data_IF_914767024166
#
_entry.id   IF_914767024166
#
_cell.length_a   1.000
_cell.length_b   1.000
_cell.length_c   1.000
_cell.angle_alpha   90.00
_cell.angle_beta   90.00
_cell.angle_gamma   90.00
#
_symmetry.space_group_name_H-M   'P 1'
#
loop_
_entity.id
_entity.type
_entity.pdbx_description
1 polymer ?
#
# COMPACT_ATOMS: atom_id res chain seq x y z
N UNK A 1 -22.84 4.87 4.85
CA UNK A 1 -23.23 5.47 3.60
C UNK A 1 -22.83 6.74 2.96
N UNK A 2 -23.26 5.74 1.66
CA UNK A 2 -22.89 7.69 0.46
C UNK A 2 -24.33 7.26 -0.17
N UNK A 3 -25.01 8.07 -0.69
CA UNK A 3 -25.93 8.24 -1.42
C UNK A 3 -25.95 9.47 -2.36
N UNK A 4 -25.96 9.10 -3.83
CA UNK A 4 -26.15 9.81 -5.12
C UNK A 4 -27.32 9.74 -6.26
N UNK A 5 -27.31 11.01 -7.01
CA UNK A 5 -28.79 10.75 -8.04
C UNK A 5 -27.81 11.08 -9.64
N UNK A 6 -27.35 10.39 -10.27
CA UNK A 6 -27.39 10.83 -11.53
C UNK A 6 -28.38 11.54 -12.41
N UNK A 7 -27.84 12.72 -12.50
CA UNK A 7 -28.83 13.83 -12.80
C UNK A 7 -29.58 13.53 -14.35
N UNK A 8 -27.93 12.65 -15.29
CA UNK A 8 -28.65 12.94 -16.55
C UNK A 8 -29.20 11.40 -17.06
N UNK A 9 -29.50 9.86 -15.88
CA UNK A 9 -30.59 9.44 -15.83
C UNK A 9 -31.66 8.87 -15.33
N UNK A 10 -31.65 10.42 -13.98
CA UNK A 10 -32.06 10.15 -12.61
C UNK A 10 -31.48 8.67 -12.37
N UNK A 11 -30.78 8.08 -11.76
CA UNK A 11 -30.41 6.85 -11.65
C UNK A 11 -29.85 7.00 -9.88
N UNK A 12 -30.69 6.92 -8.75
CA UNK A 12 -30.01 6.86 -7.52
C UNK A 12 -29.38 5.89 -7.33
N UNK A 13 -27.89 6.32 -6.56
CA UNK A 13 -27.25 5.12 -6.31
C UNK A 13 -27.05 5.20 -4.24
N UNK A 14 -27.15 4.28 -3.76
CA UNK A 14 -26.59 3.77 -2.73
C UNK A 14 -25.68 3.09 -2.20
N UNK A 15 -25.27 3.49 -1.17
CA UNK A 15 -24.24 1.93 -0.51
C UNK A 15 -23.81 2.45 0.81
N UNK A 16 -24.73 1.40 1.69
CA UNK A 16 -24.59 1.45 2.92
C UNK A 16 -23.59 0.64 3.65
N UNK A 17 -22.41 0.95 4.01
CA UNK A 17 -21.37 0.42 4.96
C UNK A 17 -21.97 -0.51 6.51
N UNK A 18 -22.08 -1.31 6.34
CA UNK A 18 -22.47 -1.88 8.25
C UNK A 18 -21.18 -1.31 9.17
N UNK A 19 -22.10 -1.16 10.48
CA UNK A 19 -20.79 -0.70 11.22
C UNK A 19 -19.94 -1.81 11.43
N UNK A 20 -18.51 -1.05 11.29
CA UNK A 20 -16.92 -1.55 11.01
C UNK A 20 -16.49 -1.15 12.45
N UNK A 21 -16.05 -2.37 13.18
CA UNK A 21 -15.21 -2.07 14.31
C UNK A 21 -13.61 -1.63 13.44
N UNK A 22 -12.69 -0.79 14.55
CA UNK A 22 -11.65 -0.49 13.86
C UNK A 22 -10.52 -0.68 15.16
N UNK A 23 -10.23 -1.56 15.54
CA UNK A 23 -9.50 -2.35 17.00
C UNK A 23 -8.02 -1.65 16.43
N UNK A 24 -6.98 -1.51 17.88
CA UNK A 24 -6.03 -1.85 17.29
C UNK A 24 -5.69 -2.15 18.83
N UNK A 25 -4.72 -2.78 18.64
CA UNK A 25 -3.83 -3.28 20.35
C UNK A 25 -2.29 -3.24 19.84
N UNK A 26 -1.84 -2.53 21.11
CA UNK A 26 -0.02 -2.33 21.12
C UNK A 26 0.00 -3.04 22.53
N UNK A 27 0.67 -3.78 22.56
CA UNK A 27 1.36 -4.84 23.96
C UNK A 27 2.94 -4.54 24.19
N UNK A 28 3.67 -4.16 25.24
CA UNK A 28 5.02 -4.56 24.97
C UNK A 28 4.97 -5.27 26.30
N UNK A 29 6.10 -5.65 26.18
CA UNK A 29 6.91 -6.75 27.09
C UNK A 29 8.39 -6.93 27.06
N UNK A 30 9.04 -6.60 28.69
CA UNK A 30 10.16 -6.36 28.55
C UNK A 30 10.75 -7.97 29.09
N UNK A 31 11.43 -8.23 28.59
CA UNK A 31 12.12 -9.59 28.79
C UNK A 31 13.86 -8.99 29.77
N UNK A 32 14.13 -8.05 29.40
CA UNK A 32 15.34 -7.49 30.30
C UNK A 32 15.60 -5.68 29.92
N UNK A 33 16.46 -5.55 31.17
CA UNK A 33 16.69 -4.16 30.95
C UNK A 33 17.02 -3.57 29.90
N UNK A 34 17.41 -4.60 28.70
CA UNK A 34 18.13 -4.31 27.40
C UNK A 34 16.95 -4.70 26.02
N UNK A 35 16.15 -5.54 26.04
CA UNK A 35 15.20 -6.72 25.35
C UNK A 35 13.88 -6.22 25.27
N UNK A 36 13.14 -5.60 24.37
CA UNK A 36 11.64 -6.05 25.04
C UNK A 36 10.92 -6.74 23.48
N UNK A 37 9.95 -7.37 23.81
CA UNK A 37 9.15 -7.98 22.59
C UNK A 37 7.32 -7.06 22.74
N UNK A 38 7.55 -7.03 21.44
CA UNK A 38 5.87 -5.96 20.95
C UNK A 38 5.31 -6.78 20.32
N UNK A 39 3.75 -6.95 20.40
CA UNK A 39 2.98 -6.80 19.63
C UNK A 39 2.02 -6.05 19.10
N UNK A 40 1.65 -6.11 18.05
CA UNK A 40 0.79 -4.68 17.15
C UNK A 40 0.12 -5.59 16.38
N UNK A 41 -1.27 -5.05 16.37
CA UNK A 41 -2.44 -5.36 15.50
C UNK A 41 -3.25 -3.71 15.46
N UNK A 42 -3.88 -4.06 14.05
CA UNK A 42 -4.80 -2.52 13.44
C UNK A 42 -5.32 -2.95 12.67
N UNK A 43 -6.77 -2.24 12.52
CA UNK A 43 -7.51 -2.58 11.45
C UNK A 43 -7.77 -1.49 10.81
N UNK A 44 -7.54 -1.33 9.54
CA UNK A 44 -7.97 0.18 8.79
C UNK A 44 -9.12 0.08 7.52
N UNK A 45 -9.73 0.87 7.78
CA UNK A 45 -10.57 1.31 6.27
C UNK A 45 -10.16 1.91 5.05
N UNK A 46 -10.16 1.80 3.84
CA UNK A 46 -9.73 3.17 3.20
C UNK A 46 -11.02 2.89 2.07
N UNK A 47 -11.84 4.18 2.26
CA UNK A 47 -12.93 4.34 1.26
C UNK A 47 -12.99 4.58 0.36
N UNK A 48 -13.56 3.99 -0.83
CA UNK A 48 -13.62 5.24 -2.35
C UNK A 48 -13.53 6.42 -2.33
N UNK A 49 -12.62 7.20 -3.12
CA UNK A 49 -12.87 8.51 -3.10
C UNK A 49 -14.07 9.15 -4.04
N UNK A 50 -14.69 9.93 -3.87
CA UNK A 50 -15.47 10.22 -4.56
C UNK A 50 -15.78 10.42 -6.53
N UNK A 51 -14.24 10.27 -6.97
CA UNK A 51 -13.89 10.30 -8.33
C UNK A 51 -13.82 8.65 -8.95
N UNK A 52 -13.80 7.61 -7.85
CA UNK A 52 -13.85 6.70 -7.87
C UNK A 52 -15.17 5.69 -8.16
N UNK A 53 -16.58 6.58 -7.88
CA UNK A 53 -17.76 6.26 -7.26
C UNK A 53 -18.65 6.72 -8.73
N UNK A 54 -17.98 7.86 -9.02
CA UNK A 54 -19.04 8.78 -10.12
C UNK A 54 -18.76 7.71 -11.48
N UNK A 55 -20.11 7.16 -11.86
CA UNK A 55 -20.14 6.74 -13.13
C UNK A 55 -20.26 7.85 -13.81
N UNK A 56 -19.53 8.76 -14.38
CA UNK A 56 -19.34 9.85 -15.32
C UNK A 56 -18.00 9.56 -16.39
N UNK A 57 -18.66 9.68 -17.39
CA UNK A 57 -17.03 9.32 -18.42
C UNK A 57 -16.16 10.57 -18.21
N UNK A 58 -15.30 10.43 -18.19
CA UNK A 58 -14.29 11.42 -18.43
C UNK A 58 -13.67 11.30 -19.55
N UNK A 59 -13.94 12.17 -20.71
CA UNK A 59 -13.70 12.09 -22.22
C UNK A 59 -12.55 13.27 -22.19
N UNK A 60 -11.55 13.64 -21.11
CA UNK A 60 -10.23 14.81 -21.64
C UNK A 60 -9.77 14.20 -22.08
N UNK A 61 -9.27 12.82 -21.99
CA UNK A 61 -8.25 11.99 -22.79
C UNK A 61 -9.35 11.14 -24.08
N UNK A 62 -9.60 11.55 -25.15
CA UNK A 62 -10.33 10.77 -26.10
C UNK A 62 -9.83 9.17 -26.33
N UNK A 63 -8.76 8.65 -26.03
CA UNK A 63 -8.40 7.08 -26.31
C UNK A 63 -8.61 6.77 -25.19
N UNK A 64 -8.54 7.09 -23.93
CA UNK A 64 -8.28 6.45 -22.23
C UNK A 64 -9.34 7.47 -21.63
N UNK A 65 -10.81 6.75 -21.96
CA UNK A 65 -11.73 7.36 -21.42
C UNK A 65 -11.57 6.52 -19.53
N UNK A 66 -11.99 7.08 -18.22
CA UNK A 66 -12.19 7.48 -17.33
C UNK A 66 -13.78 6.98 -16.84
N UNK A 67 -14.09 6.14 -16.08
CA UNK A 67 -15.48 6.16 -15.60
C UNK A 67 -15.41 5.55 -14.14
N UNK A 68 -15.86 6.00 -13.08
CA UNK A 68 -16.13 5.35 -11.72
C UNK A 68 -17.04 4.19 -11.51
N UNK A 69 -17.12 3.63 -10.66
CA UNK A 69 -17.84 2.51 -10.26
C UNK A 69 -18.55 2.69 -8.99
N UNK A 70 -19.73 3.19 -8.98
CA UNK A 70 -20.59 3.12 -7.74
C UNK A 70 -21.04 2.34 -7.17
N UNK A 71 -20.66 1.33 -7.43
CA UNK A 71 -21.11 -0.23 -7.00
C UNK A 71 -19.30 -0.97 -5.84
N UNK A 72 -18.50 -0.06 -5.64
CA UNK A 72 -17.54 0.23 -5.16
C UNK A 72 -17.61 0.36 -3.47
N UNK A 73 -17.09 -1.27 -2.68
CA UNK A 73 -17.06 -1.06 -1.14
C UNK A 73 -15.60 -0.50 -0.29
N UNK A 74 -15.26 0.02 0.32
CA UNK A 74 -14.25 -0.22 1.47
C UNK A 74 -13.36 -1.37 1.11
N UNK A 75 -12.07 -0.89 0.90
CA UNK A 75 -10.67 -1.97 2.17
C UNK A 75 -10.56 -1.85 2.98
N UNK A 76 -10.31 -3.02 3.84
CA UNK A 76 -9.92 -3.48 4.84
C UNK A 76 -8.53 -4.09 4.97
N UNK A 77 -7.85 -2.79 5.78
CA UNK A 77 -6.50 -3.95 6.34
C UNK A 77 -6.61 -4.55 7.04
N UNK A 78 -5.91 -5.30 7.42
CA UNK A 78 -5.39 -5.92 8.69
C UNK A 78 -4.30 -6.12 9.18
N UNK A 79 -3.48 -5.42 9.63
CA UNK A 79 -1.84 -5.75 10.21
C UNK A 79 -1.42 -6.38 11.55
N UNK A 80 -1.09 -7.58 11.28
CA UNK A 80 -0.35 -8.09 12.50
C UNK A 80 1.18 -8.07 12.73
N UNK A 81 1.78 -7.65 13.58
CA UNK A 81 3.68 -7.92 13.91
C UNK A 81 3.62 -8.31 15.04
N UNK A 82 5.19 -8.76 15.12
CA UNK A 82 5.94 -8.91 16.20
C UNK A 82 7.40 -8.58 16.20
N UNK A 83 7.67 -7.71 16.97
CA UNK A 83 8.74 -7.07 16.83
C UNK A 83 10.08 -7.42 18.13
N UNK A 84 10.95 -7.76 17.87
CA UNK A 84 11.61 -7.89 18.99
C UNK A 84 13.28 -7.07 18.66
N UNK A 85 12.96 -6.13 20.19
CA UNK A 85 14.12 -4.81 19.85
C UNK A 85 15.11 -5.50 21.04
N UNK A 86 16.41 -4.55 20.86
CA UNK A 86 17.73 -5.51 21.60
C UNK A 86 18.44 -4.37 21.52
N UNK A 87 18.90 -3.99 22.75
CA UNK A 87 19.95 -2.49 23.07
C UNK A 87 21.45 -3.53 22.64
N UNK A 88 21.94 -4.20 21.93
CA UNK A 88 22.95 -4.88 21.69
C UNK A 88 24.28 -4.58 22.47
N UNK A 89 24.74 -2.74 22.51
CA UNK A 89 25.60 -2.35 23.40
C UNK A 89 25.21 -0.50 23.70
N UNK A 90 25.96 -0.19 24.31
CA UNK A 90 25.11 1.54 24.52
C UNK A 90 25.69 2.35 23.00
N UNK A 91 25.93 1.31 21.85
CA UNK A 91 26.10 2.30 20.65
C UNK A 91 25.14 1.92 19.11
N UNK A 92 24.42 0.16 19.78
CA UNK A 92 24.29 -0.33 18.53
C UNK A 92 22.91 -1.28 19.79
N UNK A 93 21.53 -0.86 18.58
CA UNK A 93 20.36 -1.38 18.68
C UNK A 93 20.12 -1.85 17.93
N UNK A 94 18.98 -3.23 17.64
CA UNK A 94 18.72 -4.07 16.95
C UNK A 94 17.45 -4.36 16.94
N UNK A 95 16.25 -4.43 15.95
CA UNK A 95 15.53 -4.54 15.58
C UNK A 95 14.96 -5.09 14.71
N UNK A 96 14.08 -6.69 14.65
CA UNK A 96 13.58 -7.23 13.99
C UNK A 96 12.12 -7.02 13.71
N UNK A 97 11.18 -7.42 13.17
CA UNK A 97 10.04 -6.92 13.20
C UNK A 97 9.07 -8.28 12.24
N UNK A 98 8.63 -9.10 12.51
CA UNK A 98 7.75 -10.07 11.66
C UNK A 98 6.60 -9.42 11.65
N UNK A 99 5.82 -9.23 10.30
CA UNK A 99 4.66 -8.69 9.90
C UNK A 99 3.72 -9.60 8.94
N UNK A 100 2.49 -9.50 9.17
CA UNK A 100 1.41 -10.16 8.15
C UNK A 100 0.42 -8.87 8.05
N UNK A 101 0.55 -8.15 6.99
CA UNK A 101 -0.59 -7.18 6.47
C UNK A 101 -1.85 -8.23 5.34
N UNK A 102 -3.02 -8.15 5.69
CA UNK A 102 -3.59 -8.60 4.76
C UNK A 102 -4.96 -7.28 4.38
N UNK A 103 -5.27 -6.86 2.72
CA UNK A 103 -5.98 -6.15 2.33
C UNK A 103 -7.43 -7.06 1.55
N UNK A 104 -8.74 -6.72 2.29
CA UNK A 104 -10.17 -7.35 1.39
C UNK A 104 -10.71 -6.35 0.58
N UNK A 105 -11.01 -6.35 -0.50
CA UNK A 105 -12.25 -5.74 -1.25
C UNK A 105 -10.59 -4.51 -1.74
N UNK A 106 -9.82 -4.99 -2.15
CA UNK A 106 -8.59 -3.72 -2.58
C UNK A 106 -9.22 -3.13 -3.93
N UNK A 107 -9.35 -1.38 -4.27
CA UNK A 107 -9.40 -1.24 -5.06
C UNK A 107 -8.74 -1.04 -6.40
N UNK A 108 -8.53 -1.43 -7.11
CA UNK A 108 -7.70 -1.73 -8.27
C UNK A 108 -8.20 -1.30 -9.53
N UNK A 109 -7.72 -0.06 -10.61
CA UNK A 109 -8.04 0.17 -11.53
C UNK A 109 -7.88 -1.29 -12.63
N UNK A 110 -8.93 -1.31 -13.32
CA UNK A 110 -8.85 -2.41 -14.68
C UNK A 110 -9.40 -1.88 -15.84
N UNK A 111 -8.58 -2.13 -16.87
CA UNK A 111 -9.05 -1.75 -18.49
C UNK A 111 -9.85 -2.49 -19.53
N UNK A 112 -10.88 -2.13 -20.40
CA UNK A 112 -11.42 -2.96 -21.11
C UNK A 112 -11.55 -1.67 -22.58
N UNK A 113 -12.04 -2.64 -23.28
CA UNK A 113 -12.52 -1.77 -24.91
C UNK A 113 -13.61 -1.98 -25.26
N UNK A 114 -14.35 -0.98 -25.02
CA UNK A 114 -15.92 -0.55 -25.33
C UNK A 114 -15.76 0.44 -26.33
N UNK A 115 -17.39 0.46 -26.74
CA UNK A 115 -17.95 1.45 -27.61
C UNK A 115 -17.73 3.01 -27.16
N UNK A 116 -17.23 3.76 -27.94
CA UNK A 116 -16.91 4.99 -27.88
C UNK A 116 -18.37 5.72 -26.82
N UNK A 117 -18.58 6.43 -25.57
CA UNK A 117 -19.57 6.80 -25.42
C UNK A 117 -20.33 8.10 -25.92
N UNK A 118 -18.95 8.87 -26.58
CA UNK A 118 -19.77 10.00 -27.75
C UNK A 118 -19.82 9.14 -29.37
N UNK A 119 -21.12 9.03 -29.50
CA UNK A 119 -20.89 8.02 -30.68
C UNK A 119 -20.79 9.30 -32.19
N UNK A 120 -20.14 10.13 -32.23
CA UNK A 120 -19.49 10.48 -32.68
C UNK A 120 -18.58 11.27 -33.38
N UNK A 121 -17.87 10.38 -31.72
CA UNK A 121 -16.36 10.95 -32.00
C UNK A 121 -15.03 9.51 -32.15
N UNK A 122 -14.36 9.75 -32.91
CA UNK A 122 -13.39 8.75 -33.02
C UNK A 122 -12.40 8.32 -32.38
N UNK A 123 -11.97 7.36 -32.23
CA UNK A 123 -12.26 5.83 -32.54
C UNK A 123 -13.75 5.61 -32.58
N UNK A 124 -14.16 4.78 -33.39
CA UNK A 124 -16.00 4.15 -32.54
C UNK A 124 -15.53 2.69 -31.00
N UNK A 125 -13.94 2.79 -31.03
CA UNK A 125 -13.88 1.66 -29.71
C UNK A 125 -12.65 2.46 -29.35
N UNK A 126 -12.76 2.33 -27.45
CA UNK A 126 -11.85 3.33 -26.87
C UNK A 126 -11.31 2.37 -25.65
N UNK A 127 -10.12 2.78 -25.37
CA UNK A 127 -10.33 1.83 -23.88
C UNK A 127 -10.59 2.61 -22.71
N UNK A 128 -11.42 1.88 -22.09
CA UNK A 128 -12.29 2.51 -20.83
C UNK A 128 -11.46 2.10 -19.13
N UNK A 129 -10.83 2.79 -18.77
CA UNK A 129 -10.04 2.42 -17.73
C UNK A 129 -11.61 3.06 -16.09
N UNK A 130 -11.71 1.83 -15.50
CA UNK A 130 -12.64 1.89 -14.33
C UNK A 130 -12.04 0.98 -12.99
N UNK A 131 -12.81 1.13 -12.33
CA UNK A 131 -12.28 0.52 -10.83
C UNK A 131 -13.00 -0.49 -10.76
N UNK A 132 -12.66 -1.64 -10.34
CA UNK A 132 -13.62 -2.49 -9.12
C UNK A 132 -12.79 -3.49 -7.47
N UNK A 133 -13.39 -3.87 -7.05
CA UNK A 133 -12.68 -4.41 -6.06
C UNK A 133 -12.63 -5.76 -6.42
N UNK A 134 -11.06 -5.39 -6.31
CA UNK A 134 -9.89 -6.98 -6.66
C UNK A 134 -10.37 -7.82 -5.29
N UNK A 135 -10.34 -9.13 -5.07
CA UNK A 135 -10.79 -9.95 -3.65
C UNK A 135 -9.84 -9.92 -2.64
N UNK A 136 -8.65 -9.86 -3.08
CA UNK A 136 -7.29 -9.74 -1.37
C UNK A 136 -5.83 -9.95 -2.04
N UNK A 137 -5.40 -9.14 -1.47
CA UNK A 137 -3.79 -8.88 -1.15
C UNK A 137 -3.47 -9.04 0.19
N UNK A 138 -2.53 -9.86 0.07
CA UNK A 138 -1.69 -10.20 1.20
C UNK A 138 -0.25 -9.71 1.55
N UNK A 139 0.43 -9.75 2.03
CA UNK A 139 2.19 -9.43 2.16
C UNK A 139 2.49 -9.59 3.60
N UNK A 140 3.59 -10.77 3.97
CA UNK A 140 4.15 -10.77 4.81
C UNK A 140 5.47 -10.83 4.94
N UNK A 141 5.81 -10.78 6.09
CA UNK A 141 7.67 -9.92 5.53
C UNK A 141 8.56 -10.46 6.86
N UNK A 142 9.82 -10.10 6.98
CA UNK A 142 10.54 -9.81 8.21
C UNK A 142 11.18 -8.73 7.87
N UNK A 143 11.46 -7.56 8.53
CA UNK A 143 11.98 -6.73 8.66
C UNK A 143 13.14 -6.32 9.89
N UNK A 144 14.46 -5.87 9.54
CA UNK A 144 15.73 -6.06 10.22
C UNK A 144 16.10 -4.53 9.93
N UNK A 145 16.37 -4.30 11.48
CA UNK A 145 17.02 -2.43 11.71
C UNK A 145 18.19 -2.52 12.47
N UNK A 146 19.12 -2.35 11.96
CA UNK A 146 20.50 -1.96 12.65
C UNK A 146 20.60 -0.80 12.82
N UNK A 147 21.26 0.19 14.50
CA UNK A 147 21.43 1.38 14.05
C UNK A 147 22.89 1.26 15.40
N UNK A 148 23.80 1.54 14.64
CA UNK A 148 24.81 1.64 15.53
C UNK A 148 25.85 2.97 15.49
N UNK A 149 26.29 3.36 16.29
CA UNK A 149 27.69 4.71 16.01
C UNK A 149 29.03 3.86 16.04
N UNK A 150 29.24 3.66 14.52
CA UNK A 150 30.73 3.07 14.13
C UNK A 150 31.45 4.21 15.44
N UNK A 151 31.50 5.34 15.08
CA UNK A 151 32.76 6.23 16.01
C UNK A 151 32.10 7.29 16.48
N UNK A 152 32.45 8.29 17.14
CA UNK A 152 31.76 9.85 17.93
C UNK A 152 31.06 10.52 16.78
N UNK A 153 31.48 10.28 15.42
CA UNK A 153 31.52 11.53 14.38
C UNK A 153 30.49 10.64 13.40
N UNK A 154 30.11 9.33 13.43
CA UNK A 154 29.71 8.27 12.08
C UNK A 154 28.49 7.46 13.54
N UNK A 155 26.87 7.96 12.81
CA UNK A 155 25.65 7.28 12.96
C UNK A 155 25.37 6.10 11.85
N UNK A 156 25.89 4.91 11.65
CA UNK A 156 25.30 3.79 10.95
C UNK A 156 23.63 3.43 10.84
N UNK A 157 22.95 3.41 10.01
CA UNK A 157 21.29 2.94 10.18
C UNK A 157 21.79 1.94 8.69
N UNK A 158 21.27 0.82 9.16
CA UNK A 158 20.74 -0.17 8.08
C UNK A 158 19.53 -0.69 7.93
N UNK A 159 18.10 -0.80 6.78
CA UNK A 159 17.12 -1.56 7.26
C UNK A 159 17.24 -2.15 6.01
N UNK A 160 16.25 -3.58 6.07
CA UNK A 160 16.61 -4.54 5.42
C UNK A 160 15.37 -5.41 5.39
N UNK A 161 14.32 -5.29 4.57
CA UNK A 161 12.92 -5.69 4.47
C UNK A 161 12.67 -6.94 3.35
N UNK A 162 12.52 -8.62 3.86
CA UNK A 162 12.13 -9.17 2.91
C UNK A 162 10.79 -9.34 3.30
N UNK A 163 10.03 -9.97 2.04
CA UNK A 163 8.25 -10.22 1.99
C UNK A 163 8.28 -10.31 0.74
N UNK A 164 7.09 -11.76 1.00
CA UNK A 164 6.35 -11.74 -0.35
C UNK A 164 4.91 -11.22 -0.36
N UNK A 165 4.55 -10.67 -1.55
CA UNK A 165 3.51 -10.35 -1.63
C UNK A 165 2.37 -10.96 -2.87
N UNK A 166 1.59 -11.09 -2.29
CA UNK A 166 0.30 -11.98 -3.32
C UNK A 166 -0.76 -11.05 -3.58
N UNK A 167 -1.62 -10.92 -4.58
CA UNK A 167 -2.37 -10.31 -5.08
C UNK A 167 -3.66 -11.43 -6.00
N UNK A 168 -4.77 -11.52 -5.05
CA UNK A 168 -5.82 -12.72 -5.73
C UNK A 168 -6.73 -11.28 -6.41
N UNK A 169 -6.58 -11.73 -8.00
CA UNK A 169 -7.46 -10.86 -9.03
C UNK A 169 -8.80 -11.43 -9.37
N UNK A 170 -9.05 -12.77 -8.97
CA UNK A 170 -10.22 -13.35 -9.64
C UNK A 170 -11.72 -13.31 -9.63
N UNK A 171 -11.97 -12.02 -9.24
CA UNK A 171 -13.04 -11.10 -8.65
C UNK A 171 -12.68 -10.22 -10.62
N UNK A 172 -11.82 -9.88 -11.09
CA UNK A 172 -11.68 -9.04 -11.87
C UNK A 172 -11.66 -9.48 -13.50
N UNK A 173 -12.47 -9.36 -14.22
CA UNK A 173 -12.21 -10.49 -16.05
C UNK A 173 -10.55 -9.88 -16.37
N UNK A 174 -9.88 -11.42 -16.65
CA UNK A 174 -8.70 -11.24 -16.81
C UNK A 174 -7.56 -11.32 -15.54
N UNK A 175 -8.29 -10.81 -14.57
CA UNK A 175 -7.30 -11.21 -13.38
C UNK A 175 -6.37 -11.97 -13.03
N UNK A 176 -5.20 -12.47 -12.82
CA UNK A 176 -4.72 -13.47 -12.26
C UNK A 176 -4.16 -13.43 -11.01
N UNK A 177 -3.89 -14.84 -10.41
CA UNK A 177 -3.48 -14.30 -8.85
C UNK A 177 -1.80 -14.19 -9.20
N UNK A 178 -0.87 -13.72 -8.10
CA UNK A 178 -0.01 -13.60 -8.69
C UNK A 178 0.54 -13.49 -7.15
N UNK A 179 2.38 -14.21 -6.59
CA UNK A 179 2.73 -14.06 -5.68
C UNK A 179 4.24 -13.90 -6.25
N UNK A 180 4.98 -12.92 -5.65
CA UNK A 180 6.42 -12.35 -5.62
C UNK A 180 6.84 -12.03 -4.50
N UNK A 181 8.11 -13.02 -3.83
CA UNK A 181 9.17 -12.52 -3.12
C UNK A 181 9.79 -11.39 -3.64
N UNK A 182 10.25 -10.50 -2.56
CA UNK A 182 10.85 -9.10 -2.81
C UNK A 182 11.66 -8.65 -1.85
N UNK A 183 12.46 -7.64 -1.82
CA UNK A 183 13.32 -7.36 -0.76
C UNK A 183 13.26 -5.83 -1.45
N UNK A 184 13.46 -5.09 0.22
CA UNK A 184 13.98 -3.63 0.17
C UNK A 184 15.60 -3.44 1.12
N UNK A 185 16.30 -2.12 0.68
CA UNK A 185 17.30 -2.33 1.93
C UNK A 185 17.29 -1.05 1.41
N UNK A 186 17.94 -0.77 2.73
CA UNK A 186 18.30 0.99 3.37
C UNK A 186 19.29 1.19 3.96
N UNK A 187 20.38 1.93 3.50
CA UNK A 187 21.54 2.62 4.14
C UNK A 187 21.17 3.89 4.49
N UNK A 188 21.72 4.74 5.76
CA UNK A 188 21.90 5.70 6.31
C UNK A 188 22.99 5.88 6.51
N UNK A 189 23.93 6.86 6.66
CA UNK A 189 25.37 7.18 7.12
C UNK A 189 25.01 8.77 7.46
N UNK A 190 25.07 9.51 8.70
CA UNK A 190 25.07 10.49 9.39
C UNK A 190 26.86 10.65 10.05
N UNK A 191 26.92 11.76 9.31
CA UNK A 191 28.66 12.34 9.85
C UNK A 191 28.64 13.80 10.53
N UNK A 192 28.84 13.52 11.83
CA UNK A 192 29.12 14.92 12.58
C UNK A 192 30.31 15.57 12.66
N UNK A 193 30.63 16.73 11.85
CA UNK A 193 32.01 17.01 11.52
C UNK A 193 32.08 18.33 12.65
N UNK A 194 33.45 18.59 12.66
CA UNK A 194 34.03 19.56 13.43
C UNK A 194 33.56 21.10 13.00
N UNK A 195 32.92 21.68 14.23
CA UNK A 195 32.44 23.09 13.83
C UNK A 195 30.54 23.08 13.71
N UNK A 196 30.17 21.84 13.97
CA UNK A 196 28.69 21.74 13.96
C UNK A 196 28.46 21.40 12.19
N UNK A 197 29.30 20.97 11.36
CA UNK A 197 28.49 20.65 10.73
C UNK A 197 28.52 19.16 10.08
N UNK A 198 27.05 19.09 9.68
CA UNK A 198 26.67 17.30 9.52
C UNK A 198 26.49 17.21 8.03
N UNK A 199 26.50 15.87 7.98
CA UNK A 199 26.56 15.47 6.21
C UNK A 199 25.96 14.69 6.33
N UNK A 200 24.30 13.60 5.84
CA UNK A 200 24.01 12.66 5.63
C UNK A 200 23.84 11.88 4.42
N UNK A 201 24.24 10.94 3.69
CA UNK A 201 24.18 9.91 2.80
C UNK A 201 23.64 9.13 2.68
N UNK A 202 22.66 8.86 2.07
CA UNK A 202 20.92 7.63 2.44
C UNK A 202 21.38 6.59 0.70
N UNK A 203 21.37 5.11 0.87
CA UNK A 203 21.15 5.04 -0.61
C UNK A 203 20.02 3.56 -0.23
N UNK A 204 19.22 3.21 -1.15
CA UNK A 204 18.36 2.55 -0.98
C UNK A 204 18.06 1.38 -2.61
N UNK A 205 17.77 0.52 -2.27
CA UNK A 205 17.84 -0.95 -3.15
C UNK A 205 16.50 -1.34 -3.40
N UNK A 206 15.29 -1.65 -3.83
CA UNK A 206 14.42 -2.44 -4.08
C UNK A 206 14.63 -3.28 -5.04
N UNK A 207 13.64 -4.51 -5.04
CA UNK A 207 14.10 -5.88 -6.48
C UNK A 207 12.46 -5.36 -6.71
N UNK A 208 12.18 -6.11 -7.78
CA UNK A 208 11.08 -6.02 -8.45
C UNK A 208 9.97 -6.63 -7.37
N UNK A 209 8.98 -6.01 -7.29
CA UNK A 209 7.18 -6.35 -6.50
C UNK A 209 6.33 -6.05 -7.86
N UNK A 210 5.51 -6.91 -6.69
CA UNK A 210 3.73 -7.68 -7.23
C UNK A 210 3.38 -5.76 -7.03
N UNK A 211 2.95 -4.74 -8.24
CA UNK A 211 2.19 -3.85 -8.62
C UNK A 211 0.70 -4.13 -8.45
N UNK A 212 -0.44 -3.51 -8.28
CA UNK A 212 -1.45 -3.96 -8.49
C UNK A 212 -1.62 -3.63 -10.08
N UNK A 213 -2.26 -3.89 -10.96
CA UNK A 213 -2.67 -3.59 -12.43
C UNK A 213 -2.69 -2.33 -12.70
N UNK A 214 -1.87 -1.91 -13.36
CA UNK A 214 -1.79 -0.57 -13.72
C UNK A 214 -1.32 0.93 -12.76
N UNK A 215 -0.89 -0.03 -11.35
CA UNK A 215 0.12 1.12 -10.55
C UNK A 215 1.04 1.48 -11.48
N UNK A 216 1.36 2.76 -11.53
CA UNK A 216 2.51 3.11 -12.18
C UNK A 216 3.61 3.00 -11.31
N UNK A 217 4.07 2.67 -11.28
CA UNK A 217 5.70 1.62 -10.50
C UNK A 217 6.00 3.45 -10.52
N UNK A 218 7.03 4.02 -9.49
CA UNK A 218 7.37 4.48 -8.90
C UNK A 218 9.55 4.16 -9.63
N UNK A 219 9.10 4.75 -11.07
CA UNK A 219 10.12 3.99 -11.51
C UNK A 219 11.50 5.23 -10.74
N UNK A 220 12.84 4.80 -10.25
CA UNK A 220 13.31 5.54 -10.31
C UNK A 220 14.50 5.41 -11.19
#
# INVERSE_FOLDING_TARGET
SYTGTLLSTNKQFKNDYPLSLFPSLFLTYKLNDKSDMQVNYSRKINRPNFFQLIPNFDVTDPQNILVGNPDLIPEFTNLAEISYQNQLSKKTSFLATAYYKNTNNLITNYQYRDKNPDPNAKPDTVLIISYANANTSYTFGLELTTKTKLTKWWDFTVNINLFNSALNAGAITGGRDNSQFSMFGKVNNSFTLPKNFSIQLSGDYQAKTILPPNSRGSGG
#
